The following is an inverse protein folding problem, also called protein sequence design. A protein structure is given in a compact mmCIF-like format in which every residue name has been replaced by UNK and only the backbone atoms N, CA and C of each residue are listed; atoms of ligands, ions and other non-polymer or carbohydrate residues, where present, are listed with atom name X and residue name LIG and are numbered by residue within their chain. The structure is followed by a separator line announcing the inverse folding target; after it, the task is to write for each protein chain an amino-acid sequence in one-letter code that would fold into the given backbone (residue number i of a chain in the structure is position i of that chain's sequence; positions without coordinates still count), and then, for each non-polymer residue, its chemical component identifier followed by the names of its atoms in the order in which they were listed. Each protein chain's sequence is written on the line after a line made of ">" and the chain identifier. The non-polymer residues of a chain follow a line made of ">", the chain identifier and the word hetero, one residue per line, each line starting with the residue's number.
data_IF_467598976998
#
_entry.id   IF_467598976998
#
_cell.length_a   1.000
_cell.length_b   1.000
_cell.length_c   1.000
_cell.angle_alpha   90.00
_cell.angle_beta   90.00
_cell.angle_gamma   90.00
#
_symmetry.space_group_name_H-M   'P 1'
#
loop_
_entity.id
_entity.type
_entity.pdbx_description
1 polymer ?
#
# COMPACT_ATOMS: atom_id res chain seq x y z
N UNK A 1 5.82 7.51 13.57
CA UNK A 1 4.57 8.05 13.13
C UNK A 1 4.09 7.13 12.20
N UNK A 2 2.93 6.80 11.35
CA UNK A 2 2.63 5.69 10.64
C UNK A 2 2.64 6.11 9.05
N UNK A 3 2.64 4.60 8.59
CA UNK A 3 2.92 4.53 7.23
C UNK A 3 2.26 5.65 6.35
N UNK A 4 1.01 5.73 6.65
CA UNK A 4 0.03 6.98 5.48
C UNK A 4 -0.51 7.81 6.74
N UNK A 5 0.64 8.28 7.42
CA UNK A 5 0.43 9.83 7.71
C UNK A 5 0.01 11.06 7.27
N UNK A 6 -1.03 11.59 7.00
CA UNK A 6 -1.57 12.62 6.13
C UNK A 6 -2.08 13.98 7.57
N UNK A 7 -1.46 15.36 6.61
CA UNK A 7 -2.09 16.30 7.55
C UNK A 7 -1.86 16.01 9.21
N UNK A 8 -0.73 15.50 9.78
CA UNK A 8 -0.44 15.13 11.11
C UNK A 8 -1.12 13.96 11.95
N UNK A 9 -2.13 13.66 11.13
CA UNK A 9 -2.89 12.50 11.73
C UNK A 9 -2.56 10.74 11.06
N UNK A 10 -2.67 9.78 11.78
CA UNK A 10 -3.18 8.94 10.73
C UNK A 10 -4.10 8.71 9.60
N UNK A 11 -3.94 8.55 8.40
CA UNK A 11 -5.16 8.57 7.49
C UNK A 11 -5.23 7.37 6.61
N UNK A 12 -5.15 5.94 6.93
CA UNK A 12 -5.28 5.04 6.98
C UNK A 12 -6.48 4.95 6.08
N UNK A 13 -7.45 5.12 7.50
CA UNK A 13 -8.85 4.76 6.27
C UNK A 13 -9.19 5.91 5.34
N UNK A 14 -8.69 7.06 5.20
CA UNK A 14 -8.59 7.98 3.95
C UNK A 14 -8.02 7.53 2.77
N UNK A 15 -6.54 6.36 3.11
CA UNK A 15 -6.40 6.20 2.24
C UNK A 15 -6.71 4.80 1.11
N UNK A 16 -7.20 3.91 1.95
CA UNK A 16 -7.92 2.97 1.77
C UNK A 16 -9.07 3.26 1.08
N UNK A 17 -9.98 4.98 1.86
CA UNK A 17 -11.11 4.89 0.32
C UNK A 17 -10.37 5.43 -1.29
N UNK A 18 -9.69 6.23 -0.78
CA UNK A 18 -8.97 6.84 -2.29
C UNK A 18 -8.49 6.06 -3.05
N UNK A 19 -7.97 4.49 -2.58
CA UNK A 19 -7.44 3.66 -3.30
C UNK A 19 -8.44 2.58 -3.95
N UNK A 20 -9.58 2.17 -3.22
CA UNK A 20 -11.03 1.66 -3.85
C UNK A 20 -11.30 2.47 -5.03
N UNK A 21 -11.61 3.63 -4.44
CA UNK A 21 -12.25 4.98 -5.16
C UNK A 21 -11.59 5.00 -6.98
N UNK A 22 -10.07 5.17 -6.68
CA UNK A 22 -8.91 5.18 -7.39
C UNK A 22 -9.24 3.65 -8.55
N UNK A 23 -9.17 2.86 -8.00
CA UNK A 23 -9.00 1.30 -8.89
C UNK A 23 -10.80 1.47 -9.12
N UNK A 24 -11.49 2.29 -8.84
CA UNK A 24 -13.24 2.01 -9.50
C UNK A 24 -12.87 3.13 -10.86
N UNK A 25 -12.44 4.00 -10.69
CA UNK A 25 -11.79 4.70 -12.08
C UNK A 25 -11.39 3.66 -12.97
N UNK A 26 -10.05 3.50 -12.50
CA UNK A 26 -9.04 2.73 -13.53
C UNK A 26 -9.71 1.39 -14.38
N UNK A 27 -11.02 0.69 -14.05
CA UNK A 27 -11.67 -0.29 -14.16
C UNK A 27 -11.30 -1.23 -13.43
N UNK A 28 -10.26 -1.64 -12.33
CA UNK A 28 -9.95 -2.60 -11.48
C UNK A 28 -10.73 -2.87 -10.48
N UNK A 29 -11.40 -1.95 -10.02
CA UNK A 29 -12.25 -2.59 -9.09
C UNK A 29 -12.69 -3.48 -8.57
N UNK A 30 -13.33 -4.19 -9.38
CA UNK A 30 -13.97 -5.79 -9.25
C UNK A 30 -13.25 -6.67 -9.16
N UNK A 31 -11.46 -6.64 -9.78
CA UNK A 31 -10.30 -7.37 -9.14
C UNK A 31 -9.95 -7.11 -7.81
N UNK A 32 -10.39 -6.22 -7.20
CA UNK A 32 -10.03 -5.63 -6.45
C UNK A 32 -10.76 -6.43 -4.87
N UNK A 33 -11.93 -5.70 -5.06
CA UNK A 33 -13.06 -6.45 -4.26
C UNK A 33 -13.39 -7.88 -4.13
N UNK A 34 -13.11 -8.35 -6.06
CA UNK A 34 -12.97 -9.99 -5.59
C UNK A 34 -11.84 -10.60 -4.71
N UNK A 35 -11.12 -10.54 -4.97
CA UNK A 35 -9.26 -10.88 -3.93
C UNK A 35 -9.74 -9.82 -2.75
N UNK A 36 -10.38 -9.08 -2.29
CA UNK A 36 -10.35 -9.24 -0.98
C UNK A 36 -9.53 -7.63 -0.27
N UNK A 37 -8.70 -7.13 -1.17
CA UNK A 37 -8.00 -6.09 -1.27
C UNK A 37 -8.39 -4.58 -0.73
N UNK A 38 -9.80 -4.82 -1.01
CA UNK A 38 -10.47 -3.53 -0.01
C UNK A 38 -11.95 -4.33 0.16
N UNK A 39 -12.54 -3.46 1.14
CA UNK A 39 -14.18 -4.18 2.08
C UNK A 39 -15.01 -3.19 2.04
N UNK A 40 -14.10 -1.76 0.61
CA UNK A 40 -15.27 -0.68 0.52
C UNK A 40 -15.92 -1.20 -0.47
N UNK A 41 -17.55 -0.84 -0.22
CA UNK A 41 -18.73 -1.52 -1.19
C UNK A 41 -19.04 0.23 -2.02
N UNK A 42 -18.82 -0.08 -3.31
CA UNK A 42 -19.47 1.21 -4.51
C UNK A 42 -20.32 0.71 -5.01
N UNK A 43 -21.54 1.56 -5.26
CA UNK A 43 -22.75 1.13 -6.05
C UNK A 43 -23.70 2.38 -7.08
N UNK A 44 -24.06 2.11 -7.87
CA UNK A 44 -24.90 3.24 -8.36
C UNK A 44 -26.39 3.32 -7.53
N UNK A 45 -26.95 2.70 -6.48
CA UNK A 45 -27.80 2.54 -5.37
C UNK A 45 -27.29 3.49 -4.47
N UNK A 46 -27.84 3.88 -3.48
CA UNK A 46 -27.61 4.80 -1.98
C UNK A 46 -26.78 3.35 -0.92
N UNK A 47 -25.98 2.72 -0.48
CA UNK A 47 -26.10 2.20 0.20
C UNK A 47 -25.36 3.31 1.29
N UNK A 48 -25.70 2.82 2.46
CA UNK A 48 -25.17 3.27 4.52
C UNK A 48 -23.58 2.89 4.38
N UNK A 49 -23.12 3.86 4.59
CA UNK A 49 -21.42 3.22 4.59
C UNK A 49 -20.76 3.08 3.61
N UNK A 50 -21.26 3.11 2.45
CA UNK A 50 -20.40 2.60 1.14
C UNK A 50 -20.58 4.02 0.52
N UNK A 51 -19.68 3.96 -0.71
CA UNK A 51 -20.02 4.76 -2.09
C UNK A 51 -21.20 5.08 -2.90
N UNK A 52 -21.33 5.85 -3.20
CA UNK A 52 -22.59 6.29 -4.32
C UNK A 52 -21.89 6.69 -5.03
N UNK A 53 -21.85 6.13 -6.66
CA UNK A 53 -21.74 7.02 -7.91
C UNK A 53 -22.61 8.29 -8.37
N UNK A 54 -22.06 9.52 -8.38
CA UNK A 54 -22.90 10.60 -8.26
C UNK A 54 -23.44 10.39 -9.82
N UNK A 55 -24.67 10.54 -9.90
CA UNK A 55 -24.75 10.91 -11.58
C UNK A 55 -25.47 12.19 -11.91
N UNK A 56 -24.60 12.73 -13.61
CA UNK A 56 -24.68 13.99 -13.50
C UNK A 56 -25.89 14.90 -13.06
N UNK A 57 -27.23 14.25 -13.10
CA UNK A 57 -28.47 15.14 -12.73
C UNK A 57 -28.48 15.26 -11.73
N UNK A 58 -27.83 14.30 -10.86
CA UNK A 58 -28.31 14.71 -9.00
C UNK A 58 -26.85 15.98 -9.27
N UNK A 59 -25.95 15.70 -9.35
CA UNK A 59 -24.75 16.78 -9.48
C UNK A 59 -25.05 18.28 -9.64
N UNK A 60 -26.55 18.37 -10.33
CA UNK A 60 -26.06 19.05 -11.49
C UNK A 60 -25.50 19.77 -13.05
N UNK A 61 -24.82 18.83 -13.19
CA UNK A 61 -23.72 18.67 -14.40
C UNK A 61 -24.56 18.82 -15.74
N UNK A 62 -24.01 19.89 -16.60
CA UNK A 62 -24.47 19.52 -17.68
C UNK A 62 -23.78 19.29 -19.12
N UNK A 63 -22.50 19.06 -18.68
CA UNK A 63 -21.25 18.59 -20.15
C UNK A 63 -21.56 17.06 -20.38
N UNK A 64 -20.36 16.89 -20.85
CA UNK A 64 -20.07 15.55 -21.42
C UNK A 64 -20.51 14.03 -20.88
N UNK A 65 -20.55 12.91 -20.76
CA UNK A 65 -20.92 11.78 -19.87
C UNK A 65 -21.19 10.98 -20.94
N UNK A 66 -20.95 9.97 -20.33
CA UNK A 66 -20.94 8.42 -21.17
C UNK A 66 -22.08 7.84 -20.28
N UNK A 67 -22.50 6.26 -20.81
CA UNK A 67 -23.56 5.47 -20.55
C UNK A 67 -23.66 4.75 -18.81
N UNK A 68 -22.37 5.09 -18.62
CA UNK A 68 -22.14 4.74 -17.47
C UNK A 68 -21.94 6.02 -16.07
N UNK A 69 -22.10 7.18 -16.61
CA UNK A 69 -22.28 8.67 -15.63
C UNK A 69 -21.05 8.87 -15.61
N UNK A 70 -19.78 8.71 -16.38
CA UNK A 70 -18.17 8.70 -16.36
C UNK A 70 -18.07 10.55 -16.98
N UNK A 71 -17.20 11.49 -16.22
CA UNK A 71 -17.63 12.47 -16.74
C UNK A 71 -16.59 12.60 -17.94
N UNK A 72 -16.43 13.37 -19.00
CA UNK A 72 -15.17 13.79 -19.89
C UNK A 72 -15.06 15.34 -19.40
N UNK A 73 -14.05 15.45 -20.08
CA UNK A 73 -13.13 17.18 -20.38
C UNK A 73 -13.96 17.85 -21.02
N UNK A 74 -13.94 18.75 -20.68
CA UNK A 74 -14.95 19.75 -21.07
C UNK A 74 -14.06 20.98 -22.56
N UNK A 75 -12.85 21.16 -22.50
CA UNK A 75 -12.01 21.43 -23.66
C UNK A 75 -11.78 20.27 -25.11
N UNK A 76 -11.54 21.19 -25.97
CA UNK A 76 -10.87 19.94 -27.24
C UNK A 76 -9.40 19.59 -27.01
N UNK A 77 -8.72 20.22 -26.01
CA UNK A 77 -7.27 19.84 -25.53
C UNK A 77 -7.47 18.64 -24.79
N UNK A 78 -8.33 18.40 -23.84
CA UNK A 78 -8.92 17.32 -23.13
C UNK A 78 -10.04 16.60 -22.92
N UNK A 79 -10.70 16.66 -24.32
CA UNK A 79 -11.68 15.90 -24.18
C UNK A 79 -11.55 14.67 -24.01
N UNK A 80 -10.89 13.76 -23.77
CA UNK A 80 -11.00 12.58 -23.41
C UNK A 80 -10.51 12.11 -22.13
N UNK A 81 -9.92 13.18 -21.01
CA UNK A 81 -9.80 12.84 -20.38
C UNK A 81 -11.20 12.96 -19.02
N UNK A 82 -10.96 11.69 -18.13
CA UNK A 82 -12.46 10.67 -17.41
C UNK A 82 -12.40 11.31 -16.23
N UNK A 83 -13.13 11.39 -15.38
CA UNK A 83 -13.32 11.61 -13.96
C UNK A 83 -14.96 11.02 -13.66
N UNK A 84 -14.81 10.44 -12.22
CA UNK A 84 -16.04 9.92 -11.43
C UNK A 84 -16.01 10.67 -9.82
N UNK A 85 -17.41 11.11 -10.00
CA UNK A 85 -17.86 11.44 -8.33
C UNK A 85 -18.75 10.62 -7.95
N UNK A 86 -18.38 10.60 -6.58
CA UNK A 86 -19.00 9.74 -5.88
C UNK A 86 -19.74 10.43 -4.02
N UNK A 87 -20.49 10.00 -3.65
CA UNK A 87 -21.34 10.44 -2.56
C UNK A 87 -21.10 9.11 -1.58
N UNK A 88 -20.74 9.39 -0.16
CA UNK A 88 -21.19 8.98 1.25
C UNK A 88 -22.13 8.90 2.24
N UNK A 89 -23.14 8.51 2.36
CA UNK A 89 -24.38 8.37 3.35
C UNK A 89 -24.33 7.72 4.27
N UNK A 90 -24.40 8.89 5.14
CA UNK A 90 -24.93 8.27 6.64
C UNK A 90 -26.61 7.43 6.71
N UNK A 91 -26.81 6.88 7.84
CA UNK A 91 -28.14 6.22 8.03
C UNK A 91 -29.14 6.61 7.82
N UNK A 92 -29.54 8.14 7.71
CA UNK A 92 -31.09 9.05 7.62
C UNK A 92 -30.52 9.29 6.12
N UNK A 93 -29.79 8.96 5.28
CA UNK A 93 -29.48 9.19 3.98
C UNK A 93 -28.74 10.76 3.37
N UNK A 94 -28.36 11.11 4.60
CA UNK A 94 -27.50 12.54 4.42
C UNK A 94 -26.14 12.39 3.47
N UNK A 95 -25.73 12.83 2.57
CA UNK A 95 -24.45 13.15 2.61
C UNK A 95 -23.31 13.48 3.21
N UNK A 96 -22.73 13.11 3.20
CA UNK A 96 -21.17 12.72 4.86
C UNK A 96 -19.69 13.00 3.96
N UNK A 97 -19.70 12.58 3.06
CA UNK A 97 -18.43 12.79 2.36
C UNK A 97 -18.64 12.45 0.82
N UNK A 98 -17.74 13.31 0.19
CA UNK A 98 -17.81 13.24 -1.48
C UNK A 98 -16.19 13.02 -2.02
N UNK A 99 -16.24 12.46 -3.15
CA UNK A 99 -15.03 12.20 -3.88
C UNK A 99 -14.87 12.68 -5.22
N UNK A 100 -13.85 12.82 -5.75
CA UNK A 100 -13.69 13.22 -7.28
C UNK A 100 -12.23 12.32 -7.50
N UNK A 101 -12.63 11.28 -8.22
CA UNK A 101 -11.67 10.15 -8.44
C UNK A 101 -11.17 10.84 -9.83
N UNK A 102 -9.70 11.29 -10.71
CA UNK A 102 -9.81 11.26 -12.18
C UNK A 102 -9.18 10.14 -12.50
N UNK A 103 -9.89 10.19 -13.84
CA UNK A 103 -8.87 8.71 -14.36
C UNK A 103 -6.92 8.72 -14.81
N UNK A 104 -6.97 7.31 -14.76
CA UNK A 104 -5.32 7.48 -15.55
C UNK A 104 -5.46 7.32 -17.17
N UNK A 105 -4.53 6.86 -17.64
CA UNK A 105 -4.74 6.34 -19.13
C UNK A 105 -5.57 5.36 -19.84
N UNK A 106 -6.41 6.15 -20.13
CA UNK A 106 -7.64 4.81 -20.87
C UNK A 106 -8.01 4.82 -22.11
N UNK A 107 -7.98 6.03 -22.41
CA UNK A 107 -7.30 6.48 -24.33
C UNK A 107 -6.23 7.05 -24.98
N UNK A 108 -6.23 6.47 -25.98
CA UNK A 108 -4.97 7.00 -26.98
C UNK A 108 -4.40 8.30 -26.67
N UNK A 109 -5.37 9.78 -26.61
CA UNK A 109 -5.48 10.88 -25.92
C UNK A 109 -4.53 11.19 -25.06
N UNK A 110 -4.88 10.19 -23.84
CA UNK A 110 -3.93 10.77 -22.74
C UNK A 110 -2.62 11.04 -22.83
N UNK A 111 -2.00 9.61 -23.81
CA UNK A 111 -0.60 9.87 -23.89
C UNK A 111 -0.37 11.28 -24.31
N UNK A 112 -0.90 12.32 -24.73
CA UNK A 112 -0.66 13.94 -25.11
C UNK A 112 -0.78 14.54 -23.85
N UNK A 113 -1.95 14.05 -22.46
CA UNK A 113 -1.88 14.72 -21.33
C UNK A 113 -1.03 14.78 -20.15
N UNK A 114 -0.01 14.12 -20.91
CA UNK A 114 1.66 13.84 -19.87
C UNK A 114 2.01 14.78 -20.41
N UNK A 115 1.99 15.44 -21.60
CA UNK A 115 3.08 16.90 -22.04
C UNK A 115 2.56 17.92 -21.51
N UNK A 116 1.45 18.29 -20.84
CA UNK A 116 0.82 18.99 -20.10
C UNK A 116 1.83 19.17 -18.85
N UNK A 117 1.95 17.98 -18.26
CA UNK A 117 2.63 17.96 -16.79
C UNK A 117 4.20 18.37 -17.28
N UNK A 118 4.71 18.34 -18.61
CA UNK A 118 6.06 18.92 -18.75
C UNK A 118 6.11 19.94 -19.08
N UNK A 119 5.10 21.27 -18.84
CA UNK A 119 5.05 23.04 -18.79
C UNK A 119 5.58 23.04 -17.29
N UNK A 120 6.24 24.56 -17.66
CA UNK A 120 6.67 24.93 -16.06
C UNK A 120 5.29 25.16 -15.21
N UNK A 121 4.23 25.49 -15.45
CA UNK A 121 3.10 25.81 -15.11
C UNK A 121 1.67 25.23 -15.66
N UNK A 122 1.47 24.06 -15.04
CA UNK A 122 0.70 22.59 -16.05
C UNK A 122 -0.86 22.72 -15.34
N UNK A 123 -1.85 23.34 -15.81
CA UNK A 123 -3.30 23.61 -16.16
C UNK A 123 -4.33 22.37 -16.04
N UNK A 124 -3.74 21.21 -16.11
CA UNK A 124 -4.33 20.37 -16.76
C UNK A 124 -6.09 20.06 -15.96
N UNK A 125 -6.54 20.05 -14.71
CA UNK A 125 -7.55 19.72 -14.07
C UNK A 125 -8.82 20.89 -14.18
N UNK A 126 -8.22 22.34 -14.13
CA UNK A 126 -9.00 23.28 -14.89
C UNK A 126 -9.17 23.11 -16.29
N UNK A 127 -8.36 22.87 -16.88
CA UNK A 127 -8.97 22.83 -18.52
C UNK A 127 -9.54 21.79 -18.75
N UNK A 128 -9.51 20.66 -17.97
CA UNK A 128 -10.30 19.44 -18.47
C UNK A 128 -11.69 19.93 -17.80
N UNK A 129 -12.02 20.25 -16.16
CA UNK A 129 -13.04 20.08 -15.42
C UNK A 129 -13.35 21.34 -14.71
N UNK A 130 -13.02 22.40 -15.59
CA UNK A 130 -13.72 23.82 -15.18
C UNK A 130 -15.51 23.38 -14.15
N UNK A 131 -16.46 23.06 -15.40
CA UNK A 131 -17.83 23.12 -15.25
C UNK A 131 -18.16 21.86 -14.00
N UNK A 132 -18.13 20.89 -14.21
CA UNK A 132 -17.37 19.76 -13.33
C UNK A 132 -17.28 20.23 -12.09
N UNK A 133 -16.23 20.67 -11.76
CA UNK A 133 -15.90 21.65 -10.25
C UNK A 133 -16.62 22.36 -9.64
N UNK A 134 -17.27 23.27 -10.61
CA UNK A 134 -18.37 24.09 -10.40
C UNK A 134 -19.57 23.80 -9.62
N UNK A 135 -19.72 22.51 -10.66
CA UNK A 135 -20.90 21.93 -10.34
C UNK A 135 -20.84 20.92 -8.64
N UNK A 136 -19.65 20.11 -8.80
CA UNK A 136 -19.16 19.88 -7.50
C UNK A 136 -19.64 20.76 -5.79
N UNK A 137 -18.74 22.05 -6.44
CA UNK A 137 -18.46 22.54 -5.20
C UNK A 137 -19.95 22.91 -5.13
N UNK A 138 -20.88 23.32 -5.71
CA UNK A 138 -22.31 24.03 -5.63
C UNK A 138 -23.10 22.78 -4.87
N UNK A 139 -22.76 21.44 -5.29
CA UNK A 139 -23.45 20.57 -4.48
C UNK A 139 -22.75 20.09 -3.26
N UNK A 140 -21.65 19.99 -2.41
CA UNK A 140 -21.18 20.31 -1.44
C UNK A 140 -21.68 21.05 -0.44
N UNK A 141 -21.91 22.56 -0.78
CA UNK A 141 -22.47 23.45 0.01
C UNK A 141 -24.19 23.43 0.09
N UNK A 142 -24.63 22.63 -0.89
CA UNK A 142 -25.91 22.30 -0.81
C UNK A 142 -25.87 21.09 0.14
N UNK A 143 -25.43 20.69 0.47
CA UNK A 143 -25.36 19.41 1.46
C UNK A 143 -24.86 19.81 3.03
N UNK A 144 -24.13 21.33 2.96
CA UNK A 144 -23.40 21.45 4.14
C UNK A 144 -22.30 21.13 4.59
N UNK A 145 -21.54 21.01 3.56
CA UNK A 145 -19.65 20.20 3.12
C UNK A 145 -19.49 21.27 2.71
N UNK A 146 -17.81 21.01 3.17
CA UNK A 146 -16.90 21.97 2.76
C UNK A 146 -15.87 21.03 2.59
N UNK A 147 -14.29 21.66 1.71
CA UNK A 147 -13.74 20.94 1.08
C UNK A 147 -13.07 20.29 1.70
N UNK A 148 -12.85 20.07 3.16
CA UNK A 148 -12.41 19.25 4.21
C UNK A 148 -13.50 17.82 4.23
N UNK A 149 -14.24 17.56 3.49
CA UNK A 149 -15.31 16.35 3.37
C UNK A 149 -14.81 16.05 1.76
N UNK A 150 -14.21 16.45 1.01
CA UNK A 150 -13.79 16.18 -0.27
C UNK A 150 -12.50 15.22 -0.50
N UNK A 151 -12.52 14.22 -0.95
CA UNK A 151 -11.53 13.65 -1.09
C UNK A 151 -11.08 13.32 -2.77
N UNK A 152 -9.89 14.15 -3.16
CA UNK A 152 -9.57 14.14 -4.33
C UNK A 152 -8.48 12.90 -4.84
N UNK A 153 -8.92 12.40 -5.60
CA UNK A 153 -8.08 10.53 -6.01
C UNK A 153 -7.57 10.46 -7.31
N UNK A 154 -7.03 9.35 -7.87
CA UNK A 154 -6.05 9.04 -8.86
C UNK A 154 -5.47 8.20 -8.91
N UNK A 155 -4.73 7.48 -10.15
CA UNK A 155 -3.88 6.86 -10.02
C UNK A 155 -3.21 7.06 -11.88
N UNK A 156 -2.02 7.27 -11.68
CA UNK A 156 -1.20 7.54 -13.21
C UNK A 156 -1.16 8.49 -13.41
N UNK A 157 -1.70 9.37 -14.61
CA UNK A 157 -2.38 10.49 -15.05
C UNK A 157 -2.97 11.13 -14.10
N UNK A 158 -4.33 10.36 -13.59
CA UNK A 158 -5.24 10.58 -12.64
C UNK A 158 -4.37 11.40 -11.03
N UNK A 159 -2.82 10.46 -11.12
CA UNK A 159 -2.66 10.75 -9.85
C UNK A 159 -1.65 12.23 -9.54
N UNK A 160 -1.06 12.12 -11.60
CA UNK A 160 -0.65 13.63 -11.36
C UNK A 160 -1.33 14.59 -11.55
N UNK A 161 -3.08 14.41 -11.59
CA UNK A 161 -3.84 15.19 -12.06
C UNK A 161 -4.18 15.66 -10.38
N UNK A 162 -4.13 14.76 -9.26
CA UNK A 162 -4.58 15.34 -7.94
C UNK A 162 -3.44 16.25 -7.53
N UNK A 163 -2.17 16.07 -7.92
CA UNK A 163 -1.21 17.04 -7.60
C UNK A 163 -1.57 18.37 -8.16
N UNK A 164 -2.01 18.54 -9.46
CA UNK A 164 -1.81 19.41 -10.33
C UNK A 164 -3.30 20.18 -9.20
N UNK A 165 -3.92 19.83 -9.41
CA UNK A 165 -5.21 20.10 -8.68
C UNK A 165 -4.73 20.82 -7.00
N UNK A 166 -4.28 20.34 -6.32
CA UNK A 166 -4.02 21.13 -5.04
C UNK A 166 -2.85 22.01 -5.50
N UNK A 167 -2.01 21.58 -6.48
CA UNK A 167 -1.31 23.29 -6.42
C UNK A 167 -1.84 24.40 -6.51
N UNK A 168 -2.61 24.24 -7.74
CA UNK A 168 -3.67 25.26 -8.46
C UNK A 168 -4.92 25.40 -7.56
N UNK A 169 -5.13 24.82 -6.02
CA UNK A 169 -6.52 24.58 -5.45
C UNK A 169 -6.71 26.39 -5.27
N UNK A 170 -6.14 27.51 -4.87
CA UNK A 170 -6.01 28.60 -4.52
C UNK A 170 -6.75 29.59 -5.69
N UNK A 171 -6.02 29.15 -6.79
CA UNK A 171 -6.22 30.28 -8.01
C UNK A 171 -7.85 30.30 -8.40
N UNK A 172 -8.35 28.95 -8.33
CA UNK A 172 -9.54 28.88 -9.35
C UNK A 172 -11.36 28.51 -7.88
N UNK A 173 -11.89 28.71 -8.06
CA UNK A 173 -13.43 28.47 -7.59
C UNK A 173 -13.23 29.39 -6.12
N UNK A 174 -12.42 30.41 -6.16
CA UNK A 174 -12.22 31.16 -4.64
C UNK A 174 -11.53 30.63 -3.97
N UNK A 175 -10.73 29.50 -4.32
CA UNK A 175 -9.92 29.12 -3.69
C UNK A 175 -11.00 27.41 -2.50
N UNK A 176 -11.75 27.52 -2.58
CA UNK A 176 -13.35 26.59 -2.29
C UNK A 176 -12.29 25.44 -2.02
N UNK A 177 -11.42 24.69 -2.99
CA UNK A 177 -11.10 23.52 -2.80
C UNK A 177 -9.41 22.99 -2.05
N UNK A 178 -8.42 24.04 -1.76
CA UNK A 178 -7.43 24.27 -1.08
C UNK A 178 -6.98 23.45 0.10
N UNK A 179 -8.40 23.39 1.12
CA UNK A 179 -8.43 22.06 2.19
C UNK A 179 -8.97 20.83 1.59
N UNK A 180 -9.18 20.68 0.96
CA UNK A 180 -9.34 19.21 0.72
C UNK A 180 -8.54 17.66 0.67
N UNK A 181 -8.76 16.50 1.01
CA UNK A 181 -7.51 16.03 1.25
C UNK A 181 -7.50 15.07 -0.27
N UNK A 182 -6.07 15.59 -0.78
CA UNK A 182 -5.47 15.00 -2.31
C UNK A 182 -4.47 13.50 -1.98
N UNK A 183 -4.87 12.47 -2.07
CA UNK A 183 -4.24 11.26 -2.08
C UNK A 183 -4.07 10.69 -3.28
N UNK A 184 -2.69 10.92 -3.96
CA UNK A 184 -2.32 10.57 -5.37
C UNK A 184 -2.41 8.91 -5.21
N UNK A 185 -1.88 8.18 -6.49
CA UNK A 185 -1.10 6.85 -6.57
C UNK A 185 -0.50 6.85 -8.05
N UNK A 186 0.62 6.40 -8.39
CA UNK A 186 1.31 6.56 -8.99
C UNK A 186 1.84 7.53 -9.73
N UNK A 187 2.10 8.77 -8.76
CA UNK A 187 2.18 10.27 -9.40
C UNK A 187 3.14 10.42 -10.32
N UNK A 188 3.01 10.93 -11.72
CA UNK A 188 3.84 11.14 -12.48
C UNK A 188 4.41 12.60 -12.17
N UNK A 189 3.63 13.11 -11.33
CA UNK A 189 4.09 15.10 -11.20
C UNK A 189 4.28 15.29 -10.03
N UNK A 190 5.38 15.25 -10.08
CA UNK A 190 6.28 16.47 -8.70
C UNK A 190 5.55 17.24 -8.67
N UNK A 191 5.12 18.10 -7.42
CA UNK A 191 5.16 19.45 -6.94
C UNK A 191 6.09 20.30 -7.01
N UNK A 192 5.73 21.48 -6.87
CA UNK A 192 7.37 22.73 -6.63
C UNK A 192 7.90 22.52 -5.36
N UNK A 193 9.07 22.24 -5.10
CA UNK A 193 9.51 21.76 -4.08
C UNK A 193 9.96 20.70 -3.20
N UNK A 194 9.00 19.77 -3.72
CA UNK A 194 9.14 18.32 -3.31
C UNK A 194 8.53 18.26 -2.00
N UNK A 195 7.77 19.36 -1.67
CA UNK A 195 7.26 19.52 -0.10
C UNK A 195 5.65 18.69 0.06
N UNK A 196 5.24 18.22 1.11
CA UNK A 196 4.07 17.95 1.15
C UNK A 196 3.09 18.80 1.59
N UNK A 197 3.19 19.98 1.58
CA UNK A 197 2.98 21.45 1.96
C UNK A 197 2.90 22.16 0.96
N UNK A 198 1.91 22.62 -0.13
CA UNK A 198 2.85 23.62 -1.24
C UNK A 198 2.10 24.84 -0.99
N UNK A 199 2.49 25.94 -1.72
CA UNK A 199 2.67 26.98 -1.89
C UNK A 199 0.75 27.66 -1.85
N UNK A 200 -0.12 26.96 -2.22
CA UNK A 200 -1.51 27.24 -2.30
C UNK A 200 -2.02 27.26 -1.36
N UNK A 201 -1.01 26.35 0.36
CA UNK A 201 -1.62 25.56 1.18
C UNK A 201 -2.25 24.52 1.26
N UNK A 202 -2.45 23.47 0.18
CA UNK A 202 -3.10 22.18 0.18
C UNK A 202 -1.98 21.18 0.36
N UNK A 203 -2.45 20.38 1.33
CA UNK A 203 -1.09 19.12 1.24
C UNK A 203 -1.92 17.79 0.52
N UNK A 204 -0.71 17.63 0.11
CA UNK A 204 -0.98 16.06 -0.61
C UNK A 204 0.14 15.04 -0.05
N UNK A 205 -0.48 13.85 -0.38
CA UNK A 205 0.13 12.66 0.18
C UNK A 205 -0.16 11.46 -1.38
N UNK A 206 1.05 10.76 -1.08
CA UNK A 206 0.94 10.25 -2.95
C UNK A 206 1.43 8.63 -2.40
N UNK A 207 1.04 7.58 -2.74
CA UNK A 207 1.45 6.03 -2.55
C UNK A 207 2.20 5.94 -3.88
N UNK A 208 2.91 5.89 -3.85
CA UNK A 208 3.96 5.29 -5.02
C UNK A 208 5.13 4.42 -4.88
N UNK A 209 4.94 3.21 -5.61
CA UNK A 209 6.16 2.13 -5.68
C UNK A 209 7.36 2.61 -6.35
N UNK A 210 8.22 2.18 -5.75
CA UNK A 210 9.49 2.30 -5.98
C UNK A 210 9.94 1.81 -7.18
N UNK A 211 9.04 0.61 -7.59
CA UNK A 211 9.25 -0.06 -8.32
C UNK A 211 8.05 0.01 -9.47
N UNK A 212 7.24 0.84 -9.96
CA UNK A 212 6.56 1.44 -10.43
C UNK A 212 7.20 2.60 -11.85
N UNK A 213 7.36 1.96 -13.08
CA UNK A 213 8.18 3.13 -13.78
C UNK A 213 7.36 4.37 -14.07
N UNK A 214 6.51 4.59 -13.69
CA UNK A 214 5.76 5.96 -14.09
C UNK A 214 6.30 6.96 -12.72
N UNK A 215 6.44 6.74 -11.49
CA UNK A 215 6.67 8.03 -10.69
C UNK A 215 8.19 8.09 -10.70
N UNK A 216 8.79 6.86 -11.11
CA UNK A 216 10.52 6.91 -11.65
C UNK A 216 10.18 7.70 -12.52
N UNK A 217 10.02 7.26 -13.66
CA UNK A 217 10.42 7.77 -15.37
C UNK A 217 10.42 9.29 -15.44
N UNK A 218 8.73 10.10 -14.84
CA UNK A 218 8.68 10.99 -15.18
C UNK A 218 8.26 11.50 -13.56
N UNK A 219 9.11 12.72 -13.41
CA UNK A 219 9.16 13.25 -12.06
C UNK A 219 10.40 14.60 -12.59
N UNK A 220 9.86 15.51 -11.52
CA UNK A 220 10.25 16.71 -11.90
C UNK A 220 10.35 17.38 -13.03
N UNK A 221 9.44 17.69 -13.99
CA UNK A 221 8.93 18.15 -14.94
C UNK A 221 10.71 17.70 -16.04
N UNK A 222 11.23 16.61 -16.14
CA UNK A 222 11.44 15.60 -16.83
C UNK A 222 11.39 14.14 -17.05
N UNK A 223 12.20 13.89 -18.03
CA UNK A 223 11.64 12.15 -18.11
C UNK A 223 13.13 11.40 -17.89
N UNK A 224 13.51 10.52 -16.74
CA UNK A 224 14.22 9.64 -16.48
C UNK A 224 14.04 8.33 -16.92
N UNK A 225 15.12 7.85 -18.28
CA UNK A 225 15.09 6.64 -18.72
C UNK A 225 15.57 5.51 -17.37
N UNK A 226 15.80 5.56 -17.10
CA UNK A 226 16.31 4.30 -16.60
C UNK A 226 15.95 4.77 -14.95
N UNK A 227 14.73 5.50 -14.56
CA UNK A 227 14.53 5.93 -12.95
C UNK A 227 14.96 6.62 -12.72
N UNK A 228 14.33 7.33 -11.36
CA UNK A 228 14.76 8.18 -10.42
C UNK A 228 14.46 7.89 -9.10
N UNK A 229 15.03 7.91 -8.22
CA UNK A 229 14.87 7.40 -6.96
C UNK A 229 15.03 8.68 -5.91
N UNK A 230 14.14 9.50 -5.94
CA UNK A 230 14.06 10.69 -5.34
C UNK A 230 13.13 10.58 -4.37
N UNK A 231 14.20 10.92 -2.53
CA UNK A 231 12.96 10.81 -1.70
C UNK A 231 12.51 12.36 -2.00
N UNK A 232 10.65 12.42 -1.68
CA UNK A 232 9.86 13.24 -1.85
C UNK A 232 9.16 13.17 -0.29
N UNK A 233 9.10 14.34 0.22
CA UNK A 233 8.69 14.64 2.02
C UNK A 233 7.06 14.30 1.31
N UNK A 234 6.52 14.77 0.49
CA UNK A 234 5.12 13.93 -0.17
C UNK A 234 4.46 12.48 -0.39
N UNK A 235 5.40 11.81 -0.44
CA UNK A 235 5.19 10.56 -1.54
C UNK A 235 6.45 9.35 -0.29
N UNK A 236 5.41 8.12 -1.10
CA UNK A 236 6.55 6.88 -0.30
C UNK A 236 7.38 6.30 -1.59
N UNK A 237 8.89 7.09 -0.45
CA UNK A 237 9.98 6.63 -1.90
C UNK A 237 9.95 5.11 -1.55
N UNK A 238 10.32 4.22 -0.64
CA UNK A 238 10.80 3.02 -0.37
C UNK A 238 10.03 1.51 -0.52
N UNK A 239 8.58 1.70 -1.02
CA UNK A 239 7.75 0.74 -0.73
C UNK A 239 7.94 0.31 -2.60
N UNK A 240 7.91 -1.18 -1.85
CA UNK A 240 8.24 -2.22 -2.80
C UNK A 240 6.85 -3.08 -3.30
N UNK A 241 6.64 -2.80 -4.14
CA UNK A 241 5.72 -4.19 -4.92
C UNK A 241 6.40 -5.09 -5.85
N UNK A 242 6.41 -6.24 -4.86
CA UNK A 242 7.46 -7.92 -5.30
C UNK A 242 6.89 -8.78 -6.36
N UNK A 243 6.34 -7.93 -7.45
CA UNK A 243 5.39 -9.27 -8.05
C UNK A 243 6.40 -10.14 -9.47
N UNK A 244 6.02 -11.05 -9.81
CA UNK A 244 6.58 -12.31 -10.85
C UNK A 244 7.75 -11.54 -11.68
N UNK A 245 8.48 -10.17 -11.48
CA UNK A 245 9.51 -9.80 -12.68
C UNK A 245 10.07 -8.93 -11.95
N UNK A 246 10.18 -8.58 -11.01
CA UNK A 246 11.02 -7.71 -9.99
C UNK A 246 11.79 -8.93 -9.06
N UNK A 247 13.11 -9.04 -8.64
CA UNK A 247 14.18 -9.90 -8.59
C UNK A 247 14.55 -10.78 -9.75
N UNK A 248 13.69 -10.87 -10.86
CA UNK A 248 14.42 -11.76 -12.09
C UNK A 248 15.49 -10.92 -12.78
N UNK A 249 16.18 -11.62 -13.88
CA UNK A 249 17.25 -11.55 -14.80
C UNK A 249 16.36 -10.49 -16.32
N UNK A 250 14.63 -10.29 -16.14
CA UNK A 250 14.15 -9.62 -16.93
C UNK A 250 13.64 -8.12 -16.42
N UNK A 251 13.97 -8.05 -14.96
CA UNK A 251 14.08 -6.81 -14.62
C UNK A 251 15.45 -6.20 -14.15
N UNK A 252 16.50 -6.86 -14.68
CA UNK A 252 17.70 -6.25 -14.74
C UNK A 252 18.66 -4.97 -14.88
N UNK A 253 17.71 -3.85 -15.04
CA UNK A 253 17.74 -2.62 -15.47
C UNK A 253 16.82 -1.57 -14.10
N UNK A 254 16.52 -2.12 -13.29
CA UNK A 254 15.66 -1.58 -12.17
C UNK A 254 14.27 -1.35 -12.42
N UNK A 255 13.46 -1.59 -13.50
CA UNK A 255 12.46 -1.29 -14.05
C UNK A 255 12.59 0.47 -15.07
N UNK A 256 11.97 0.58 -16.19
CA UNK A 256 12.08 2.07 -16.61
C UNK A 256 10.69 1.41 -17.51
N UNK A 257 10.40 3.18 -17.71
CA UNK A 257 8.91 3.00 -18.84
C UNK A 257 8.95 2.24 -20.09
N UNK A 258 10.33 2.42 -20.53
CA UNK A 258 10.39 1.38 -21.87
C UNK A 258 10.44 -0.19 -21.28
N UNK A 259 10.81 -1.00 -20.39
CA UNK A 259 10.36 -2.39 -20.24
C UNK A 259 8.91 -2.52 -19.97
N UNK A 260 8.35 -2.97 -20.60
CA UNK A 260 6.89 -4.13 -21.00
C UNK A 260 6.44 -4.44 -19.51
N UNK A 261 7.58 -4.86 -18.80
CA UNK A 261 7.57 -5.73 -17.60
C UNK A 261 7.23 -4.84 -16.18
N UNK A 262 8.11 -3.74 -16.45
CA UNK A 262 7.98 -2.31 -15.30
C UNK A 262 6.47 -2.12 -15.09
N UNK A 263 5.63 -2.24 -16.41
CA UNK A 263 4.84 -1.83 -16.26
C UNK A 263 3.58 -2.53 -15.27
N UNK A 264 3.62 -3.84 -14.60
CA UNK A 264 3.19 -4.88 -13.99
C UNK A 264 2.59 -3.84 -12.54
N UNK A 265 3.73 -3.49 -11.89
CA UNK A 265 3.72 -2.88 -10.72
C UNK A 265 3.00 -1.56 -10.56
N UNK A 266 2.80 -1.21 -11.99
CA UNK A 266 1.62 0.08 -12.44
C UNK A 266 -0.15 -0.42 -12.18
N UNK A 267 -0.26 -1.24 -12.12
CA UNK A 267 -1.45 -1.84 -12.16
C UNK A 267 -2.05 -0.95 -10.89
N UNK A 268 -3.54 -0.34 -10.79
CA UNK A 268 -4.11 0.41 -9.65
C UNK A 268 -4.77 -1.10 -8.78
N UNK A 269 -4.96 -2.16 -9.22
CA UNK A 269 -5.23 -3.17 -8.19
C UNK A 269 -3.88 -3.53 -7.43
N UNK A 270 -2.69 -3.55 -7.78
CA UNK A 270 -1.54 -4.00 -7.10
C UNK A 270 -1.55 -2.80 -5.48
N UNK A 271 -1.34 -1.33 -6.20
CA UNK A 271 -1.65 -0.41 -5.19
C UNK A 271 -2.78 -0.39 -4.35
N UNK A 272 -3.99 -1.66 -4.36
CA UNK A 272 -4.55 -1.71 -3.27
C UNK A 272 -4.50 -2.80 -2.52
N UNK A 273 -3.65 -3.43 -3.08
CA UNK A 273 -3.12 -4.70 -2.39
C UNK A 273 -2.42 -4.30 -1.67
N UNK A 274 -1.47 -3.78 -1.92
CA UNK A 274 -0.33 -2.91 -0.99
C UNK A 274 -1.01 -2.47 0.30
N UNK A 275 -1.48 -1.19 -0.35
CA UNK A 275 -2.30 -0.31 1.18
C UNK A 275 -3.63 -1.05 1.95
N UNK A 276 -3.91 -2.25 1.54
CA UNK A 276 -4.82 -3.69 2.70
C UNK A 276 -3.98 -4.19 3.28
N UNK A 277 -2.88 -4.67 2.85
CA UNK A 277 -1.76 -5.37 3.17
C UNK A 277 -0.89 -4.76 4.62
N UNK A 278 -0.55 -3.58 4.17
CA UNK A 278 0.15 -2.49 5.02
C UNK A 278 -0.80 -2.07 5.95
N UNK A 279 -1.94 -1.30 5.96
CA UNK A 279 -3.02 -1.18 6.81
C UNK A 279 -3.21 -2.12 7.85
N UNK A 280 -3.31 -3.65 7.37
CA UNK A 280 -3.67 -5.04 7.98
C UNK A 280 -2.60 -5.35 9.11
N UNK A 281 -1.22 -5.20 8.69
CA UNK A 281 0.13 -5.26 9.35
C UNK A 281 0.03 -5.02 10.83
N UNK A 282 0.54 -6.34 11.94
CA UNK A 282 0.79 -6.21 13.37
C UNK A 282 1.82 -4.52 13.26
N UNK A 283 2.77 -4.51 12.49
CA UNK A 283 3.71 -3.64 12.03
C UNK A 283 3.47 -2.34 12.13
N UNK A 284 2.08 -1.84 11.49
CA UNK A 284 1.59 -0.69 10.82
C UNK A 284 2.02 0.14 11.66
N UNK A 285 1.96 0.37 12.66
CA UNK A 285 2.34 1.97 13.63
C UNK A 285 3.42 2.07 13.41
N UNK A 286 4.58 1.27 13.54
CA UNK A 286 5.90 1.00 13.80
C UNK A 286 6.58 1.79 12.04
N UNK A 287 5.80 1.46 11.29
CA UNK A 287 6.16 2.24 9.81
C UNK A 287 6.25 3.30 9.54
N UNK A 288 7.12 4.05 8.92
CA UNK A 288 7.18 5.75 8.78
C UNK A 288 6.91 5.82 7.37
N UNK A 289 6.60 6.76 6.60
CA UNK A 289 6.44 6.87 5.23
C UNK A 289 7.34 6.64 4.39
N UNK A 290 8.96 7.11 4.95
CA UNK A 290 10.08 5.89 4.20
C UNK A 290 10.59 5.21 4.78
N UNK A 291 9.84 4.63 5.63
CA UNK A 291 10.06 2.86 5.69
C UNK A 291 10.86 1.77 4.56
N UNK A 292 11.43 1.22 4.34
CA UNK A 292 11.26 0.53 3.56
C UNK A 292 10.37 -0.63 3.62
N UNK A 293 9.37 -0.68 2.35
CA UNK A 293 8.06 -1.75 2.77
C UNK A 293 8.46 -2.62 1.43
N UNK A 294 8.40 -3.99 1.66
CA UNK A 294 8.02 -4.68 0.79
C UNK A 294 7.07 -5.54 0.75
N UNK A 295 6.05 -5.71 -0.04
CA UNK A 295 4.93 -6.21 -0.05
C UNK A 295 4.82 -7.25 -1.27
N UNK A 296 4.36 -8.82 -0.86
CA UNK A 296 4.75 -9.67 -1.73
C UNK A 296 3.65 -9.73 -3.15
N UNK A 297 3.92 -9.49 -3.55
CA UNK A 297 2.74 -9.15 -5.16
C UNK A 297 2.62 -11.23 -5.75
N UNK A 298 3.28 -11.90 -5.57
CA UNK A 298 3.41 -13.31 -6.11
C UNK A 298 2.12 -13.44 -6.32
N UNK A 299 1.56 -14.14 -7.47
CA UNK A 299 0.81 -15.26 -7.31
C UNK A 299 0.97 -16.34 -6.50
N UNK A 300 -0.15 -17.16 -6.21
CA UNK A 300 -0.13 -18.16 -5.28
C UNK A 300 0.96 -19.80 -6.09
N UNK A 301 1.22 -19.29 -7.38
CA UNK A 301 2.14 -20.41 -7.85
C UNK A 301 3.30 -20.36 -7.96
N UNK A 302 3.54 -19.05 -7.67
CA UNK A 302 5.18 -18.46 -7.81
C UNK A 302 5.20 -18.27 -6.22
N UNK A 303 4.75 -18.06 -5.16
CA UNK A 303 5.18 -17.51 -3.60
C UNK A 303 5.68 -18.54 -2.79
N UNK A 304 5.26 -20.22 -3.48
CA UNK A 304 5.51 -21.58 -2.73
C UNK A 304 7.38 -21.77 -3.06
N UNK A 305 8.08 -20.98 -3.93
CA UNK A 305 9.20 -20.98 -4.76
C UNK A 305 10.01 -20.10 -5.22
N UNK A 306 10.24 -19.03 -4.44
CA UNK A 306 10.42 -17.59 -4.78
C UNK A 306 10.65 -16.92 -3.46
N UNK A 307 12.12 -16.74 -3.27
CA UNK A 307 11.88 -15.45 -2.11
C UNK A 307 11.67 -14.29 -2.26
N UNK A 308 10.89 -13.69 -1.55
CA UNK A 308 10.50 -12.23 -1.38
C UNK A 308 11.35 -11.74 -0.67
N UNK A 309 12.74 -10.72 -1.27
CA UNK A 309 13.69 -10.49 -0.58
C UNK A 309 13.35 -8.83 -1.16
N UNK A 310 14.59 -7.80 -0.12
CA UNK A 310 15.37 -6.51 -0.94
C UNK A 310 16.61 -7.20 -1.84
N UNK A 311 15.88 -6.91 -3.25
CA UNK A 311 16.89 -7.31 -4.11
C UNK A 311 18.75 -6.37 -4.57
N UNK A 312 18.85 -6.66 -5.09
CA UNK A 312 20.24 -6.37 -5.45
C UNK A 312 20.48 -5.92 -6.89
N UNK A 313 19.32 -4.91 -7.80
CA UNK A 313 19.46 -4.77 -9.07
C UNK A 313 20.65 -3.65 -9.51
N UNK A 314 21.32 -4.17 -10.41
CA UNK A 314 22.40 -4.08 -10.36
C UNK A 314 23.02 -2.04 -11.33
N UNK A 315 21.30 -1.79 -11.69
CA UNK A 315 21.21 -0.41 -11.82
C UNK A 315 19.95 0.44 -11.79
N UNK A 316 20.10 -0.70 -10.56
CA UNK A 316 19.31 0.10 -8.82
C UNK A 316 19.93 0.97 -7.98
N UNK A 317 19.55 1.87 -7.91
CA UNK A 317 20.99 2.48 -6.72
C UNK A 317 20.29 3.11 -5.83
N UNK A 318 18.58 2.44 -4.65
CA UNK A 318 17.80 2.63 -3.86
C UNK A 318 18.61 2.96 -3.12
N UNK A 319 19.82 1.72 -2.46
CA UNK A 319 20.97 1.94 -1.42
C UNK A 319 20.32 1.52 -0.25
N UNK A 320 19.23 0.94 -0.25
CA UNK A 320 18.59 0.43 1.28
C UNK A 320 19.00 -1.09 1.38
N UNK A 321 19.97 -1.47 0.34
CA UNK A 321 20.37 -3.31 0.53
C UNK A 321 20.85 -3.27 1.60
N UNK A 322 20.01 -3.82 3.13
CA UNK A 322 20.45 -4.18 4.05
C UNK A 322 20.28 -2.85 5.09
N UNK A 323 19.57 -2.40 4.79
CA UNK A 323 18.52 -1.69 5.85
C UNK A 323 17.45 -2.30 6.76
N UNK A 324 17.35 -2.10 7.62
CA UNK A 324 15.99 -2.07 7.78
C UNK A 324 15.24 -1.72 6.70
N UNK A 325 14.19 -3.42 7.02
CA UNK A 325 12.60 -3.61 5.79
C UNK A 325 11.58 -4.22 6.87
N UNK A 326 10.05 -3.88 6.88
CA UNK A 326 9.41 -4.55 6.50
C UNK A 326 8.83 -4.83 5.91
N UNK A 327 8.87 -6.63 5.74
CA UNK A 327 8.61 -7.14 4.70
C UNK A 327 7.08 -8.13 4.97
N UNK A 328 6.08 -7.76 3.73
CA UNK A 328 4.96 -8.44 3.97
C UNK A 328 4.89 -9.64 3.14
N UNK A 329 4.02 -10.62 3.64
CA UNK A 329 3.76 -11.40 3.05
C UNK A 329 2.13 -11.82 2.34
N UNK A 330 1.43 -12.47 2.13
CA UNK A 330 0.06 -12.72 1.73
C UNK A 330 -0.25 -13.11 2.00
N UNK A 331 -1.89 -14.21 1.42
CA UNK A 331 -2.46 -14.71 2.16
C UNK A 331 -2.09 -16.39 1.31
N UNK A 332 -1.24 -16.51 0.76
CA UNK A 332 -0.60 -17.67 -0.17
C UNK A 332 0.83 -18.06 1.35
N UNK A 333 0.93 -19.31 0.41
CA UNK A 333 2.23 -20.09 0.86
C UNK A 333 3.58 -19.28 0.72
N UNK A 334 4.34 -18.18 1.45
CA UNK A 334 5.30 -17.24 1.04
C UNK A 334 6.46 -17.67 0.99
N UNK A 335 7.64 -17.16 0.33
CA UNK A 335 9.08 -18.04 1.17
C UNK A 335 9.53 -16.24 1.08
N UNK A 336 9.76 -15.86 2.63
CA UNK A 336 10.33 -14.11 2.68
C UNK A 336 11.68 -14.41 3.38
N UNK A 337 12.28 -13.29 2.64
CA UNK A 337 13.79 -13.32 3.52
C UNK A 337 14.00 -12.03 3.72
N UNK A 338 14.49 -11.57 4.84
CA UNK A 338 15.23 -10.59 5.38
C UNK A 338 16.83 -10.57 4.82
N UNK A 339 17.48 -9.55 5.27
CA UNK A 339 18.91 -9.58 5.01
C UNK A 339 20.13 -9.12 6.28
N UNK A 340 20.15 -7.60 6.62
CA UNK A 340 21.35 -7.81 7.57
C UNK A 340 20.84 -6.72 8.29
N UNK A 341 19.68 -6.09 7.94
CA UNK A 341 18.86 -4.79 9.24
C UNK A 341 18.39 -5.91 9.95
N UNK A 342 17.79 -5.05 11.25
CA UNK A 342 17.08 -5.43 11.78
C UNK A 342 15.48 -5.33 11.26
N UNK A 343 14.98 -6.63 11.16
CA UNK A 343 13.85 -6.96 9.68
C UNK A 343 12.46 -7.19 10.56
N UNK A 344 11.70 -6.22 10.16
CA UNK A 344 9.83 -6.35 10.97
C UNK A 344 9.92 -8.19 9.71
N UNK A 345 9.02 -9.03 9.86
CA UNK A 345 8.39 -9.66 8.42
C UNK A 345 7.43 -10.35 9.17
N UNK A 346 6.30 -10.15 8.15
CA UNK A 346 4.92 -10.43 8.35
C UNK A 346 4.20 -11.91 7.36
N UNK A 347 3.87 -13.32 7.52
CA UNK A 347 3.62 -13.90 6.95
C UNK A 347 2.54 -13.84 6.14
N UNK A 348 1.11 -13.60 7.03
CA UNK A 348 -0.11 -13.31 6.78
C UNK A 348 -0.56 -15.13 6.92
N UNK A 349 -1.80 -15.40 6.38
CA UNK A 349 -2.13 -16.63 6.13
C UNK A 349 -1.17 -17.48 5.05
N UNK A 350 -1.13 -18.86 5.57
CA UNK A 350 -0.13 -19.13 4.14
C UNK A 350 0.48 -20.30 5.18
N UNK A 351 1.59 -20.92 4.44
CA UNK A 351 2.26 -21.90 4.82
C UNK A 351 3.61 -21.79 4.70
N UNK A 352 3.99 -20.43 5.53
CA UNK A 352 5.37 -19.64 5.05
C UNK A 352 6.38 -19.98 5.71
N UNK A 353 7.77 -19.79 4.18
CA UNK A 353 8.81 -19.92 4.50
C UNK A 353 9.76 -18.44 4.98
N UNK A 354 9.94 -18.36 6.40
CA UNK A 354 10.48 -16.85 6.77
C UNK A 354 12.13 -17.50 7.11
N UNK A 355 13.29 -16.54 6.52
CA UNK A 355 14.16 -16.87 6.73
C UNK A 355 14.80 -14.84 7.33
N UNK A 356 14.76 -14.58 8.28
CA UNK A 356 15.42 -12.98 8.80
C UNK A 356 16.92 -13.03 8.68
N UNK A 357 17.51 -14.04 9.07
CA UNK A 357 18.93 -13.62 8.56
C UNK A 357 19.86 -12.92 9.07
N UNK A 358 20.37 -11.57 9.43
CA UNK A 358 21.04 -10.97 10.23
C UNK A 358 20.32 -9.60 11.03
N UNK A 359 20.64 -9.39 12.22
CA UNK A 359 19.62 -8.48 12.59
C UNK A 359 18.82 -8.81 14.35
N UNK A 360 18.65 -7.82 15.05
CA UNK A 360 17.89 -8.37 16.12
C UNK A 360 16.27 -8.35 14.96
N UNK A 361 15.87 -9.65 14.54
CA UNK A 361 14.95 -9.86 14.13
C UNK A 361 13.33 -9.78 14.48
N UNK A 362 12.16 -9.42 13.78
CA UNK A 362 11.02 -9.96 14.34
C UNK A 362 10.08 -10.61 13.23
N UNK A 363 9.95 -11.64 13.48
CA UNK A 363 8.84 -12.31 12.47
C UNK A 363 7.86 -12.80 13.07
N UNK A 364 6.83 -12.66 12.59
CA UNK A 364 5.33 -12.74 12.33
C UNK A 364 5.16 -13.69 11.75
N UNK A 365 4.94 -15.16 12.44
CA UNK A 365 3.54 -16.28 11.36
C UNK A 365 2.68 -15.58 10.53
N UNK A 366 1.67 -15.74 11.41
CA UNK A 366 0.54 -15.91 11.03
C UNK A 366 -0.28 -16.80 11.33
N UNK A 367 -1.28 -17.03 10.33
CA UNK A 367 -2.10 -18.29 10.00
C UNK A 367 -1.05 -19.52 8.90
N UNK A 368 -1.48 -20.88 9.51
CA UNK A 368 -0.37 -21.54 8.72
C UNK A 368 0.27 -22.66 9.09
N UNK A 369 1.01 -23.38 8.32
CA UNK A 369 2.45 -24.21 9.36
C UNK A 369 3.39 -23.52 8.82
N UNK A 370 4.27 -23.13 9.22
CA UNK A 370 5.00 -21.95 9.34
C UNK A 370 6.77 -22.75 9.02
N UNK A 371 7.38 -22.40 8.55
CA UNK A 371 9.27 -22.89 9.00
C UNK A 371 9.76 -21.26 9.39
N UNK A 372 10.31 -20.75 10.36
CA UNK A 372 10.81 -19.85 10.89
C UNK A 372 12.16 -20.08 10.84
N UNK A 373 13.22 -19.38 10.37
CA UNK A 373 14.40 -18.97 10.99
C UNK A 373 15.05 -17.65 11.01
N UNK A 374 15.75 -17.52 12.36
CA UNK A 374 15.53 -15.75 12.62
C UNK A 374 17.04 -15.42 12.87
N UNK A 375 18.03 -16.37 12.35
CA UNK A 375 19.33 -16.19 11.74
C UNK A 375 20.08 -15.64 13.02
N UNK A 376 20.64 -14.73 12.95
CA UNK A 376 22.02 -14.20 13.76
C UNK A 376 21.61 -13.07 14.50
N UNK A 377 21.59 -12.82 15.76
CA UNK A 377 21.20 -11.81 16.62
C UNK A 377 19.94 -12.57 18.03
N UNK A 378 19.71 -11.56 18.28
CA UNK A 378 18.34 -11.80 19.31
C UNK A 378 16.89 -11.75 18.94
N UNK A 379 16.29 -12.51 18.45
CA UNK A 379 15.04 -12.82 17.22
C UNK A 379 14.19 -12.62 18.36
N UNK A 380 12.93 -12.21 17.43
CA UNK A 380 11.94 -12.41 18.13
C UNK A 380 10.89 -13.44 17.30
N UNK A 381 10.32 -14.54 17.51
CA UNK A 381 9.13 -15.06 16.90
C UNK A 381 7.54 -14.71 17.75
N UNK A 382 7.13 -14.37 16.90
CA UNK A 382 5.33 -13.86 16.89
C UNK A 382 4.60 -14.51 17.01
N UNK A 383 4.09 -15.54 17.40
CA UNK A 383 3.19 -16.67 16.86
C UNK A 383 1.42 -15.95 17.46
N UNK A 384 0.88 -16.67 16.38
CA UNK A 384 -0.39 -16.60 16.28
C UNK A 384 -0.71 -17.34 16.53
N UNK A 385 -2.73 -17.66 16.97
CA UNK A 385 -3.08 -19.18 17.51
C UNK A 385 -4.02 -19.24 16.59
N UNK A 386 -3.62 -20.88 15.70
CA UNK A 386 -5.06 -20.80 14.46
C UNK A 386 -4.74 -22.61 14.70
N UNK A 387 -4.49 -23.24 15.46
CA UNK A 387 -4.65 -24.57 15.91
C UNK A 387 -3.57 -25.13 15.01
N UNK A 388 -2.56 -24.50 14.15
CA UNK A 388 -1.39 -25.12 13.10
C UNK A 388 -0.63 -26.20 14.21
N UNK A 389 0.44 -26.24 13.65
CA UNK A 389 1.95 -26.26 14.25
C UNK A 389 3.03 -25.99 12.92
N UNK A 390 4.03 -24.77 13.82
CA UNK A 390 4.56 -23.78 13.46
C UNK A 390 6.43 -24.56 13.58
N UNK A 391 7.41 -24.36 12.73
CA UNK A 391 8.63 -24.66 13.23
C UNK A 391 9.68 -23.77 12.97
N UNK A 392 10.39 -23.68 14.50
CA UNK A 392 11.34 -22.83 14.82
C UNK A 392 12.75 -23.37 15.04
N UNK A 393 13.81 -23.14 13.70
CA UNK A 393 14.60 -24.33 13.15
C UNK A 393 16.17 -23.78 13.66
N UNK A 394 15.99 -22.69 14.48
CA UNK A 394 17.53 -22.31 15.03
C UNK A 394 17.43 -21.42 16.33
N UNK A 395 16.16 -21.25 16.82
CA UNK A 395 16.13 -21.31 18.05
C UNK A 395 17.06 -21.08 19.24
N UNK A 396 17.56 -20.15 19.66
CA UNK A 396 18.85 -19.93 20.58
C UNK A 396 17.99 -19.32 22.40
N UNK A 397 18.36 -20.30 23.45
CA UNK A 397 17.69 -20.07 24.51
C UNK A 397 18.95 -18.36 25.12
N UNK A 398 18.14 -17.52 25.66
CA UNK A 398 18.48 -16.45 26.36
C UNK A 398 19.13 -15.49 25.34
N UNK A 399 19.09 -15.85 24.31
CA UNK A 399 19.50 -14.80 23.32
C UNK A 399 17.81 -14.08 22.79
N UNK A 400 17.48 -15.27 22.51
CA UNK A 400 15.94 -15.17 21.06
C UNK A 400 14.23 -15.02 22.16
N UNK A 401 13.45 -15.33 21.40
CA UNK A 401 12.27 -14.88 22.05
C UNK A 401 11.28 -15.64 21.38
N UNK A 402 10.26 -16.37 22.34
CA UNK A 402 8.97 -16.47 21.44
C UNK A 402 8.00 -15.58 22.00
N UNK A 403 7.38 -14.67 21.27
CA UNK A 403 5.82 -13.77 21.87
C UNK A 403 4.33 -14.52 21.44
N UNK A 404 4.47 -14.89 22.43
CA UNK A 404 2.84 -15.33 22.82
C UNK A 404 1.60 -14.62 23.10
N UNK A 405 2.00 -13.43 23.11
CA UNK A 405 0.98 -12.39 23.54
C UNK A 405 -0.31 -12.13 22.86
N UNK A 406 0.28 -12.31 21.03
CA UNK A 406 -0.88 -12.40 20.10
C UNK A 406 -1.85 -13.96 19.77
N UNK A 407 -1.27 -14.87 20.58
CA UNK A 407 -1.72 -16.43 20.70
C UNK A 407 -2.21 -15.99 21.82
N UNK A 408 -2.40 -15.23 23.07
CA UNK A 408 -2.91 -14.96 24.34
C UNK A 408 -3.04 -15.64 25.33
N UNK A 409 -1.58 -15.95 25.45
CA UNK A 409 -1.36 -17.39 26.24
C UNK A 409 -0.51 -16.07 27.24
N UNK A 410 -0.98 -16.14 28.49
CA UNK A 410 -0.93 -15.35 29.54
C UNK A 410 0.15 -15.65 30.67
N UNK A 411 0.88 -16.81 30.69
CA UNK A 411 1.84 -16.98 31.55
C UNK A 411 2.70 -18.56 30.89
N UNK A 412 3.80 -18.97 31.64
CA UNK A 412 4.52 -20.09 31.06
C UNK A 412 4.30 -21.03 31.85
N UNK A 413 3.18 -20.82 32.73
CA UNK A 413 2.31 -21.88 33.34
C UNK A 413 1.54 -22.55 32.69
N UNK A 414 0.81 -21.90 31.29
CA UNK A 414 0.03 -22.57 30.51
C UNK A 414 0.24 -23.48 29.24
N UNK A 415 2.26 -23.70 29.42
CA UNK A 415 2.78 -24.35 28.41
C UNK A 415 2.74 -25.60 28.53
N UNK A 416 2.87 -26.70 27.70
CA UNK A 416 3.51 -28.05 27.65
C UNK A 416 4.36 -28.22 27.00
N UNK A 417 5.46 -28.60 27.92
CA UNK A 417 6.82 -28.83 27.05
C UNK A 417 7.02 -30.66 26.87
N UNK A 418 7.23 -30.75 25.91
CA UNK A 418 7.79 -32.42 25.71
C UNK A 418 8.93 -32.32 25.15
N UNK A 419 10.34 -32.89 25.23
CA UNK A 419 11.12 -33.24 25.01
C UNK A 419 11.65 -34.44 23.55
N UNK A 420 10.81 -35.18 23.25
CA UNK A 420 10.53 -35.46 22.21
C UNK A 420 11.51 -36.65 22.09
N UNK A 421 12.44 -36.75 23.06
CA UNK A 421 13.47 -38.27 23.08
C UNK A 421 14.53 -37.74 21.97
N UNK A 422 15.54 -38.73 22.24
CA UNK A 422 16.70 -38.58 21.27
C UNK A 422 16.13 -38.82 19.57
N UNK A 423 15.26 -38.58 19.46
CA UNK A 423 14.19 -39.17 18.11
C UNK A 423 13.71 -38.03 17.39
N UNK A 424 12.67 -37.04 18.02
CA UNK A 424 11.99 -36.41 18.16
C UNK A 424 12.17 -34.80 18.78
N UNK A 425 11.80 -33.92 17.81
CA UNK A 425 11.87 -32.71 17.70
C UNK A 425 10.94 -32.25 19.25
N UNK A 426 11.75 -30.61 19.84
CA UNK A 426 11.32 -30.37 21.40
C UNK A 426 10.06 -29.62 20.91
N UNK A 427 8.71 -30.01 21.37
CA UNK A 427 7.89 -29.44 21.55
C UNK A 427 6.83 -28.42 22.54
N UNK A 428 6.62 -27.22 22.19
CA UNK A 428 5.69 -26.30 22.33
C UNK A 428 4.16 -26.44 22.38
N UNK A 429 3.72 -26.57 23.75
CA UNK A 429 2.02 -26.76 22.79
C UNK A 429 1.58 -25.60 23.96
N UNK A 430 0.66 -25.39 23.42
CA UNK A 430 -0.59 -23.90 24.30
C UNK A 430 -1.65 -24.20 23.71
N UNK A 431 -2.85 -23.94 24.58
CA UNK A 431 -4.14 -23.91 23.57
C UNK A 431 -4.43 -25.63 22.31
N UNK A 432 -4.76 -24.94 21.20
CA UNK A 432 -4.59 -26.33 20.50
C UNK A 432 -3.74 -26.36 19.21
N UNK A 433 -2.47 -25.34 19.51
CA UNK A 433 -1.45 -24.84 18.68
C UNK A 433 0.00 -25.91 19.30
N UNK A 434 0.79 -25.79 18.22
CA UNK A 434 2.30 -26.62 18.68
C UNK A 434 3.09 -25.68 18.26
N UNK A 435 4.27 -25.22 18.82
CA UNK A 435 5.90 -25.13 18.44
C UNK A 435 6.65 -26.19 18.48
N UNK A 436 7.12 -26.38 17.44
CA UNK A 436 8.60 -27.17 17.52
C UNK A 436 9.52 -26.25 17.45
N UNK A 437 10.86 -26.21 17.89
CA UNK A 437 12.32 -26.41 17.93
C UNK A 437 12.65 -27.37 17.29
N UNK A 438 13.68 -27.34 16.40
CA UNK A 438 14.10 -28.40 15.41
C UNK A 438 15.72 -28.29 16.22
N UNK A 439 15.27 -29.34 16.44
CA UNK A 439 17.09 -30.02 17.87
C UNK A 439 18.41 -29.81 16.65
N UNK A 440 19.33 -28.82 16.89
CA UNK A 440 20.60 -29.18 16.88
C UNK A 440 21.28 -30.52 17.24
N UNK A 441 22.38 -30.93 16.42
CA UNK A 441 22.98 -32.43 17.00
C UNK A 441 23.49 -32.50 18.32
N UNK A 442 23.18 -31.67 19.54
CA UNK A 442 23.54 -31.59 20.57
C UNK A 442 22.52 -31.08 21.53
N UNK A 443 21.72 -31.82 22.67
CA UNK A 443 20.76 -31.31 23.84
C UNK A 443 20.68 -29.78 23.74
N UNK A 444 19.11 -29.55 23.46
CA UNK A 444 18.84 -28.98 25.05
C UNK A 444 17.92 -27.71 24.96
N UNK A 445 16.79 -27.90 25.06
CA UNK A 445 15.44 -26.70 25.71
C UNK A 445 15.18 -26.94 26.70
N UNK A 446 16.11 -28.08 27.57
CA UNK A 446 16.11 -28.23 29.20
C UNK A 446 16.23 -26.99 30.02
N UNK A 447 16.68 -26.06 29.88
CA UNK A 447 16.68 -24.67 30.45
C UNK A 447 15.35 -23.72 29.96
N UNK A 448 14.84 -23.77 29.13
CA UNK A 448 14.00 -22.81 28.73
C UNK A 448 13.27 -22.24 30.26
N UNK A 449 12.33 -20.87 29.89
CA UNK A 449 12.26 -20.82 31.31
C UNK A 449 11.02 -19.45 30.55
N UNK A 450 10.48 -18.97 31.71
CA UNK A 450 9.40 -17.71 31.78
C UNK A 450 10.60 -16.14 30.89
N UNK A 451 11.57 -16.13 30.86
CA UNK A 451 12.41 -15.10 30.28
C UNK A 451 12.74 -15.54 28.89
N UNK A 452 12.71 -16.65 28.02
CA UNK A 452 12.84 -16.89 26.70
C UNK A 452 11.12 -16.84 25.97
N UNK A 453 10.38 -15.82 26.57
CA UNK A 453 8.78 -16.13 26.00
C UNK A 453 8.51 -14.60 26.67
N UNK A 454 7.80 -14.02 26.01
CA UNK A 454 6.49 -12.49 25.81
C UNK A 454 5.29 -13.30 26.26
N UNK A 455 3.97 -12.81 27.18
CA UNK A 455 3.01 -13.17 27.08
C UNK A 455 1.76 -11.62 27.51
N UNK A 456 0.56 -12.32 27.15
CA UNK A 456 -0.29 -10.92 27.07
C UNK A 456 -0.45 -10.30 28.07
#
# INVERSE_FOLDING_TARGET
>A
MSFFEYKGQDASTLVTNAVALSAYANGTYSSVYEAGDTSIVISTDQVVGGWTILSPDVLGYSGTVDENGTYYGETNEFKDAQAEVFAQYDENGRVISVALAIHGTDEFGDVFDYLEFLKSEPEYVEKAFEDLLASLKDFMIANDLTAEDLIVTGHSLGGGAVTNMAERSDEFLDGFFVDANYVGFASHYTPDEGDSVLDSGAEIFSVDFENDPVPSGIADGTIHPFGNDTDYDYATSNLVFYNEYYGTPLYWDGGNIYSPFAWDSHSSANYAKAVDVISSSIFYVEMERDSLVIVSGLDEDDADDRWVEDEFIPLDNTGHLGDDAFILGSDAGDWLRGNRGDDSIEGFDGNDHITAGRGDDRICDGAGKDELTGGAGNDIFILVADGQKDTITDFTVGEDKIDLSYAGVTSFDELELDDGGWFDDFEIAYYDDVIVLEEGWFDGYNDLSANDFIFA
#
